data_IF_437880776219
#
_entry.id   IF_437880776219
#
_cell.length_a   1.000
_cell.length_b   1.000
_cell.length_c   1.000
_cell.angle_alpha   90.00
_cell.angle_beta   90.00
_cell.angle_gamma   90.00
#
_symmetry.space_group_name_H-M   'P 1'
#
loop_
_entity.id
_entity.type
_entity.pdbx_description
1 polymer ?
2 polymer ?
3 non-polymer ?
#
# COMPACT_ATOMS: atom_id res chain seq x y z
N UNK A 2 -1.47 7.88 29.80
CA UNK A 2 -0.66 7.22 28.77
C UNK A 2 -1.44 6.81 27.51
N UNK A 3 -2.50 6.01 27.65
CA UNK A 3 -3.16 5.50 26.43
C UNK A 3 -3.89 6.55 25.62
N UNK A 4 -4.11 7.75 26.17
CA UNK A 4 -4.68 8.85 25.40
C UNK A 4 -3.64 9.61 24.59
N UNK A 5 -2.36 9.44 24.91
CA UNK A 5 -1.31 10.17 24.21
C UNK A 5 -1.09 9.58 22.82
N UNK A 6 -1.08 8.24 22.71
CA UNK A 6 -0.80 7.60 21.44
C UNK A 6 -1.73 8.06 20.34
N UNK A 7 -2.95 8.47 20.70
CA UNK A 7 -3.87 9.04 19.72
C UNK A 7 -3.30 10.31 19.10
N UNK A 8 -3.08 11.33 19.93
CA UNK A 8 -2.54 12.58 19.43
C UNK A 8 -1.23 12.42 18.67
N UNK A 9 -0.38 11.51 19.13
CA UNK A 9 0.81 11.17 18.37
C UNK A 9 0.48 10.55 17.03
N UNK A 10 -0.49 9.62 17.02
CA UNK A 10 -0.94 9.05 15.75
C UNK A 10 -1.69 10.09 14.92
N UNK A 11 -2.47 10.95 15.58
CA UNK A 11 -3.04 12.11 14.89
C UNK A 11 -1.93 12.93 14.25
N UNK A 12 -0.97 13.37 15.06
CA UNK A 12 0.11 14.23 14.56
C UNK A 12 0.94 13.50 13.50
N UNK A 13 1.19 12.20 13.69
CA UNK A 13 1.94 11.44 12.70
C UNK A 13 1.23 11.43 11.36
N UNK A 14 -0.09 11.18 11.37
CA UNK A 14 -0.87 11.33 10.16
C UNK A 14 -0.88 12.78 9.69
N UNK A 15 -0.96 13.72 10.64
CA UNK A 15 -0.88 15.14 10.29
C UNK A 15 0.42 15.42 9.54
N UNK A 16 1.53 14.87 10.05
CA UNK A 16 2.82 15.06 9.40
C UNK A 16 2.86 14.35 8.05
N UNK A 17 2.34 13.12 8.00
CA UNK A 17 2.38 12.36 6.75
C UNK A 17 1.58 13.01 5.65
N UNK A 18 0.43 13.59 5.99
CA UNK A 18 -0.40 14.26 4.99
C UNK A 18 0.31 15.48 4.43
N UNK A 19 0.89 16.30 5.31
CA UNK A 19 1.69 17.43 4.85
C UNK A 19 2.89 16.96 4.05
N UNK A 20 3.48 15.83 4.43
CA UNK A 20 4.58 15.28 3.64
C UNK A 20 4.10 14.75 2.30
N UNK A 21 2.83 14.38 2.19
CA UNK A 21 2.31 13.92 0.90
C UNK A 21 2.22 15.06 -0.09
N UNK A 22 1.99 16.29 0.39
CA UNK A 22 2.00 17.45 -0.49
C UNK A 22 3.38 17.67 -1.10
N UNK A 23 4.42 17.09 -0.52
CA UNK A 23 5.79 17.19 -1.02
C UNK A 23 6.21 15.99 -1.85
N UNK A 24 5.40 14.94 -1.91
CA UNK A 24 5.77 13.72 -2.64
C UNK A 24 5.64 13.87 -4.15
N UNK A 25 4.80 14.80 -4.62
CA UNK A 25 4.62 15.05 -6.06
C UNK A 25 4.13 13.79 -6.76
N UNK A 26 2.92 13.37 -6.40
CA UNK A 26 2.36 12.15 -6.94
C UNK A 26 3.18 10.91 -6.63
N UNK A 27 3.82 10.89 -5.46
CA UNK A 27 4.72 9.81 -5.05
C UNK A 27 5.85 9.60 -6.07
N UNK A 28 6.31 10.69 -6.66
CA UNK A 28 7.40 10.66 -7.65
C UNK A 28 8.67 11.29 -7.12
N UNK A 29 8.75 11.61 -5.84
CA UNK A 29 9.93 12.23 -5.25
C UNK A 29 10.34 11.41 -4.03
N UNK A 30 11.50 10.77 -4.11
CA UNK A 30 11.98 9.98 -2.97
C UNK A 30 12.40 10.91 -1.84
N UNK A 31 12.15 10.43 -0.61
CA UNK A 31 12.32 11.06 0.70
C UNK A 31 10.94 11.53 1.20
N UNK A 32 10.19 12.35 0.45
CA UNK A 32 8.79 12.57 0.86
C UNK A 32 7.93 11.33 0.65
N UNK A 33 8.15 10.59 -0.43
CA UNK A 33 7.36 9.38 -0.67
C UNK A 33 7.64 8.34 0.41
N UNK A 34 8.92 8.09 0.71
CA UNK A 34 9.24 7.19 1.81
C UNK A 34 8.74 7.74 3.13
N UNK A 35 8.78 9.06 3.32
CA UNK A 35 8.36 9.64 4.58
C UNK A 35 6.88 9.45 4.85
N UNK A 36 6.04 9.65 3.82
CA UNK A 36 4.61 9.44 4.00
C UNK A 36 4.29 7.99 4.33
N UNK A 37 5.00 7.05 3.70
CA UNK A 37 4.80 5.64 4.01
C UNK A 37 5.20 5.34 5.44
N UNK A 38 6.30 5.95 5.90
CA UNK A 38 6.76 5.74 7.26
C UNK A 38 5.78 6.38 8.25
N UNK A 39 5.35 7.61 7.98
CA UNK A 39 4.49 8.33 8.92
C UNK A 39 3.20 7.56 9.18
N UNK A 40 2.60 7.02 8.12
CA UNK A 40 1.33 6.33 8.26
C UNK A 40 1.51 4.96 8.92
N UNK A 41 2.70 4.36 8.81
CA UNK A 41 2.96 3.14 9.57
C UNK A 41 3.00 3.41 11.06
N UNK A 42 3.42 4.61 11.47
CA UNK A 42 3.46 4.95 12.89
C UNK A 42 2.07 5.20 13.45
N UNK A 43 1.28 6.03 12.77
CA UNK A 43 -0.06 6.35 13.25
C UNK A 43 -0.94 5.11 13.30
N UNK A 44 -0.81 4.22 12.31
CA UNK A 44 -1.45 2.91 12.37
C UNK A 44 -1.12 2.19 13.68
N UNK A 45 0.16 1.96 13.89
CA UNK A 45 0.62 1.20 15.04
C UNK A 45 0.21 1.86 16.36
N UNK A 46 0.20 3.19 16.39
CA UNK A 46 -0.25 3.90 17.59
C UNK A 46 -1.76 3.78 17.76
N UNK A 47 -2.52 4.00 16.68
CA UNK A 47 -3.97 3.88 16.75
C UNK A 47 -4.38 2.46 17.14
N UNK A 48 -3.67 1.46 16.61
CA UNK A 48 -3.94 0.09 17.03
C UNK A 48 -3.65 -0.10 18.52
N UNK A 49 -2.68 0.65 19.07
CA UNK A 49 -2.41 0.56 20.50
C UNK A 49 -3.43 1.30 21.35
N UNK A 50 -4.21 2.21 20.77
CA UNK A 50 -5.27 2.87 21.51
C UNK A 50 -6.62 2.18 21.39
N UNK A 51 -6.86 1.45 20.29
CA UNK A 51 -8.13 0.73 20.16
C UNK A 51 -8.27 -0.35 21.22
N UNK A 52 -7.15 -0.82 21.77
CA UNK A 52 -7.18 -1.79 22.85
C UNK A 52 -7.66 -1.19 24.17
N UNK A 53 -7.56 0.13 24.33
CA UNK A 53 -7.99 0.79 25.57
C UNK A 53 -9.09 1.80 25.31
N UNK A 54 -8.82 2.84 24.52
CA UNK A 54 -9.78 3.91 24.25
C UNK A 54 -10.84 3.44 23.26
N UNK A 55 -12.11 3.73 23.49
CA UNK A 55 -13.15 3.36 22.52
C UNK A 55 -12.90 4.03 21.17
N UNK A 56 -13.52 3.44 20.14
CA UNK A 56 -13.31 3.93 18.77
C UNK A 56 -13.99 5.26 18.52
N UNK A 57 -15.07 5.56 19.26
CA UNK A 57 -15.82 6.77 18.99
C UNK A 57 -15.10 8.03 19.43
N UNK A 58 -14.64 8.06 20.68
CA UNK A 58 -13.95 9.24 21.19
C UNK A 58 -12.52 9.33 20.63
N UNK A 59 -11.86 8.18 20.45
CA UNK A 59 -10.51 8.19 19.89
C UNK A 59 -10.49 8.83 18.51
N UNK A 60 -11.54 8.61 17.72
CA UNK A 60 -11.58 9.11 16.36
C UNK A 60 -12.19 10.51 16.27
N UNK A 61 -13.14 10.83 17.15
CA UNK A 61 -13.66 12.20 17.17
C UNK A 61 -12.55 13.20 17.48
N UNK A 62 -11.65 12.83 18.40
CA UNK A 62 -10.48 13.66 18.67
C UNK A 62 -9.57 13.73 17.44
N UNK A 63 -9.40 12.58 16.76
CA UNK A 63 -8.57 12.53 15.57
C UNK A 63 -9.07 13.50 14.51
N UNK A 64 -10.37 13.44 14.19
CA UNK A 64 -10.93 14.30 13.16
C UNK A 64 -10.71 15.76 13.51
N UNK A 65 -11.00 16.16 14.75
CA UNK A 65 -10.87 17.53 15.18
C UNK A 65 -9.45 18.05 15.24
N UNK A 66 -8.58 17.36 15.99
CA UNK A 66 -7.19 17.79 16.08
C UNK A 66 -6.52 17.74 14.71
N UNK A 67 -6.81 16.69 13.94
CA UNK A 67 -6.23 16.59 12.60
C UNK A 67 -6.69 17.71 11.68
N UNK A 68 -8.00 17.93 11.59
CA UNK A 68 -8.54 19.00 10.77
C UNK A 68 -8.08 20.37 11.23
N UNK A 69 -7.53 20.46 12.44
CA UNK A 69 -6.90 21.67 12.92
C UNK A 69 -5.40 21.67 12.66
N UNK A 70 -4.74 20.53 12.88
CA UNK A 70 -3.28 20.51 12.74
C UNK A 70 -2.85 20.55 11.28
N UNK A 71 -3.50 19.77 10.40
CA UNK A 71 -3.08 19.78 9.01
C UNK A 71 -3.54 21.06 8.32
N UNK A 72 -4.66 21.63 8.75
CA UNK A 72 -5.15 22.84 8.12
C UNK A 72 -4.31 24.04 8.53
N UNK A 73 -3.78 24.04 9.76
CA UNK A 73 -2.84 25.07 10.18
C UNK A 73 -1.46 24.84 9.59
N UNK A 74 -1.08 23.59 9.34
CA UNK A 74 0.19 23.33 8.66
C UNK A 74 0.13 23.66 7.18
N UNK A 75 -1.06 23.73 6.59
CA UNK A 75 -1.20 24.13 5.20
C UNK A 75 -1.27 25.64 5.03
N UNK A 76 -1.01 26.39 6.11
CA UNK A 76 -0.93 27.84 6.08
C UNK A 76 0.49 28.37 6.18
N UNK A 77 1.38 27.63 6.84
CA UNK A 77 2.78 28.03 6.95
C UNK A 77 3.64 27.50 5.83
N UNK A 78 3.53 26.20 5.57
CA UNK A 78 4.21 25.60 4.42
C UNK A 78 3.62 26.09 3.10
N UNK A 79 2.35 26.49 3.09
CA UNK A 79 1.73 27.04 1.90
C UNK A 79 0.82 28.20 2.26
N UNK A 80 -0.49 28.01 2.12
CA UNK A 80 -1.43 29.04 2.49
C UNK A 80 -2.85 28.68 2.08
N UNK A 81 -3.17 28.90 0.81
CA UNK A 81 -4.45 28.49 0.23
C UNK A 81 -4.31 28.50 -1.28
N UNK A 82 -4.93 27.50 -1.93
CA UNK A 82 -4.81 27.32 -3.36
C UNK A 82 -6.10 27.59 -4.12
N UNK A 83 -7.25 27.41 -3.47
CA UNK A 83 -8.55 27.68 -4.08
C UNK A 83 -9.63 27.82 -3.02
N UNK A 84 -9.51 28.83 -2.15
CA UNK A 84 -10.49 29.04 -1.09
C UNK A 84 -11.86 29.35 -1.69
N UNK A 85 -12.89 28.92 -1.00
CA UNK A 85 -14.25 28.98 -1.51
C UNK A 85 -15.16 29.41 -0.35
N UNK A 86 -16.51 29.61 -0.58
CA UNK A 86 -17.37 30.29 0.40
C UNK A 86 -16.97 30.32 1.87
N UNK A 87 -16.70 29.19 2.52
CA UNK A 87 -16.59 29.23 3.98
C UNK A 87 -15.51 28.30 4.49
N UNK A 88 -14.72 28.81 5.44
CA UNK A 88 -13.86 27.97 6.27
C UNK A 88 -14.70 27.25 7.33
N UNK A 89 -15.75 27.91 7.82
CA UNK A 89 -16.61 27.31 8.83
C UNK A 89 -17.32 26.07 8.31
N UNK A 90 -17.40 25.90 6.98
CA UNK A 90 -17.91 24.66 6.44
C UNK A 90 -17.16 23.45 6.94
N UNK A 91 -15.84 23.59 7.09
CA UNK A 91 -15.03 22.50 7.62
C UNK A 91 -15.29 22.32 9.12
N UNK A 92 -15.53 23.41 9.84
CA UNK A 92 -15.82 23.31 11.27
C UNK A 92 -17.19 22.71 11.51
N UNK A 93 -18.13 22.94 10.59
CA UNK A 93 -19.47 22.36 10.74
C UNK A 93 -19.53 20.94 10.18
N UNK A 94 -18.69 20.63 9.20
CA UNK A 94 -18.42 19.22 8.88
C UNK A 94 -17.89 18.52 10.12
N UNK A 95 -16.91 19.13 10.79
CA UNK A 95 -16.40 18.59 12.04
C UNK A 95 -17.49 18.53 13.10
N UNK A 96 -18.42 19.47 13.07
CA UNK A 96 -19.55 19.45 14.00
C UNK A 96 -20.43 18.24 13.77
N UNK A 97 -20.88 18.05 12.53
CA UNK A 97 -21.68 16.87 12.20
C UNK A 97 -20.92 15.59 12.45
N UNK A 98 -19.60 15.62 12.32
CA UNK A 98 -18.77 14.47 12.67
C UNK A 98 -18.93 14.14 14.15
N UNK A 99 -18.77 15.15 15.01
CA UNK A 99 -18.78 14.94 16.45
C UNK A 99 -20.16 14.55 17.00
N UNK A 100 -21.22 14.71 16.21
CA UNK A 100 -22.56 14.36 16.67
C UNK A 100 -23.11 13.11 16.03
N UNK A 101 -22.41 12.49 15.07
CA UNK A 101 -22.72 11.13 14.66
C UNK A 101 -21.76 10.13 15.27
N UNK A 102 -20.70 10.59 15.92
CA UNK A 102 -19.80 9.72 16.68
C UNK A 102 -20.12 9.76 18.16
N UNK A 103 -20.02 10.94 18.79
CA UNK A 103 -20.23 11.04 20.22
C UNK A 103 -21.71 10.89 20.57
N UNK A 104 -22.58 11.66 19.91
CA UNK A 104 -24.02 11.54 20.14
C UNK A 104 -24.56 10.23 19.59
N UNK B 2 20.45 23.09 -13.79
CA UNK B 2 19.79 22.80 -12.53
C UNK B 2 18.72 21.72 -12.70
N UNK B 3 18.97 20.77 -13.59
CA UNK B 3 18.02 19.72 -13.92
C UNK B 3 18.54 18.37 -13.45
N UNK B 4 17.64 17.39 -13.49
CA UNK B 4 17.99 16.01 -13.17
C UNK B 4 17.31 15.08 -14.15
N UNK B 5 17.97 13.94 -14.45
CA UNK B 5 19.30 13.56 -13.95
C UNK B 5 20.45 14.27 -14.67
N UNK B 6 21.67 13.92 -14.30
CA UNK B 6 22.88 14.53 -14.84
C UNK B 6 23.94 13.44 -14.98
N UNK B 7 24.94 13.72 -15.84
CA UNK B 7 26.14 12.88 -15.98
C UNK B 7 25.78 11.41 -16.19
N UNK B 8 25.28 11.12 -17.39
CA UNK B 8 24.92 9.77 -17.79
C UNK B 8 26.11 9.13 -18.50
N UNK B 9 26.76 8.17 -17.85
CA UNK B 9 27.99 7.58 -18.38
C UNK B 9 27.90 6.07 -18.38
N UNK B 10 28.70 5.45 -19.24
CA UNK B 10 28.72 4.01 -19.41
C UNK B 10 29.90 3.48 -18.60
N UNK B 11 29.61 2.86 -17.47
CA UNK B 11 30.65 2.32 -16.61
C UNK B 11 31.34 1.19 -17.36
N UNK B 12 30.71 0.03 -17.39
CA UNK B 12 31.24 -1.13 -18.09
C UNK B 12 30.50 -1.33 -19.39
N UNK B 13 31.22 -1.87 -20.38
CA UNK B 13 30.63 -2.24 -21.66
C UNK B 13 30.79 -3.74 -21.84
N UNK B 14 30.20 -4.24 -22.93
CA UNK B 14 30.22 -5.64 -23.30
C UNK B 14 29.49 -5.75 -24.63
N UNK B 15 29.92 -6.61 -25.55
CA UNK B 15 29.17 -6.80 -26.80
C UNK B 15 27.66 -6.95 -26.63
N UNK B 16 27.19 -7.51 -25.51
CA UNK B 16 25.76 -7.75 -25.31
C UNK B 16 25.21 -7.06 -24.06
N UNK B 17 25.99 -6.23 -23.38
CA UNK B 17 25.50 -5.61 -22.16
C UNK B 17 26.22 -4.29 -21.91
N UNK B 18 25.49 -3.33 -21.33
CA UNK B 18 26.03 -2.02 -21.01
C UNK B 18 25.65 -1.66 -19.59
N UNK B 19 26.65 -1.39 -18.76
CA UNK B 19 26.43 -0.90 -17.40
C UNK B 19 26.53 0.63 -17.41
N UNK B 20 25.47 1.30 -16.97
CA UNK B 20 25.39 2.74 -17.04
C UNK B 20 25.04 3.31 -15.67
N UNK B 21 25.30 4.61 -15.50
CA UNK B 21 25.04 5.31 -14.26
C UNK B 21 24.77 6.78 -14.56
N UNK B 22 24.27 7.49 -13.56
CA UNK B 22 23.93 8.91 -13.73
C UNK B 22 23.96 9.60 -12.38
N UNK B 23 23.95 10.94 -12.42
CA UNK B 23 23.99 11.78 -11.22
C UNK B 23 22.55 12.04 -10.79
N UNK B 24 22.14 11.39 -9.69
CA UNK B 24 20.78 11.50 -9.19
C UNK B 24 20.48 12.87 -8.60
N UNK B 25 21.49 13.71 -8.40
CA UNK B 25 21.27 15.01 -7.79
C UNK B 25 21.33 14.94 -6.28
N UNK B 26 20.81 15.99 -5.65
CA UNK B 26 20.81 16.09 -4.19
C UNK B 26 19.71 15.22 -3.61
N UNK B 27 19.68 15.13 -2.28
CA UNK B 27 18.69 14.27 -1.60
C UNK B 27 17.27 14.76 -1.87
N UNK B 28 17.08 16.06 -2.12
CA UNK B 28 15.76 16.55 -2.47
C UNK B 28 15.45 16.39 -3.95
N UNK B 29 16.46 16.13 -4.77
CA UNK B 29 16.27 15.90 -6.20
C UNK B 29 16.07 14.43 -6.54
N UNK B 30 16.10 13.53 -5.56
CA UNK B 30 15.95 12.11 -5.81
C UNK B 30 14.48 11.78 -6.07
N UNK B 31 14.23 11.05 -7.17
CA UNK B 31 12.88 10.66 -7.53
C UNK B 31 12.62 9.24 -7.02
N UNK B 32 11.39 8.73 -7.23
CA UNK B 32 11.05 7.39 -6.81
C UNK B 32 11.25 6.33 -7.90
N UNK B 33 11.20 6.73 -9.18
CA UNK B 33 11.43 5.75 -10.25
C UNK B 33 11.94 6.47 -11.49
N UNK B 34 13.13 6.11 -11.96
CA UNK B 34 13.62 6.55 -13.25
C UNK B 34 13.25 5.50 -14.28
N UNK B 35 12.62 5.91 -15.38
CA UNK B 35 12.36 5.01 -16.49
C UNK B 35 13.43 5.23 -17.55
N UNK B 36 14.01 4.14 -18.03
CA UNK B 36 15.17 4.20 -18.92
C UNK B 36 14.81 3.50 -20.23
N UNK B 37 15.22 4.11 -21.34
CA UNK B 37 14.88 3.68 -22.68
C UNK B 37 16.13 3.41 -23.49
N UNK B 38 16.13 2.31 -24.24
CA UNK B 38 17.26 1.98 -25.09
C UNK B 38 16.78 1.34 -26.39
N UNK B 39 17.33 1.80 -27.51
CA UNK B 39 17.02 1.26 -28.81
C UNK B 39 18.16 1.49 -29.76
N UNK B 40 17.97 1.08 -31.01
CA UNK B 40 19.03 1.18 -32.02
C UNK B 40 19.15 2.61 -32.53
N UNK B 41 20.39 3.00 -32.82
CA UNK B 41 20.65 4.35 -33.31
C UNK B 41 20.02 4.57 -34.68
N UNK B 42 20.02 3.54 -35.53
CA UNK B 42 19.43 3.66 -36.84
C UNK B 42 17.96 4.03 -36.79
N UNK B 43 17.18 3.31 -35.99
CA UNK B 43 15.79 3.65 -35.78
C UNK B 43 14.81 2.95 -36.69
N UNK B 44 15.04 1.68 -36.96
CA UNK B 44 14.12 0.84 -37.73
C UNK B 44 13.36 -0.12 -36.81
N UNK B 45 13.03 0.35 -35.61
CA UNK B 45 12.44 -0.47 -34.56
C UNK B 45 11.84 0.43 -33.50
N UNK B 46 11.04 -0.10 -32.56
CA UNK B 46 10.64 0.72 -31.41
C UNK B 46 11.79 0.96 -30.46
N UNK B 47 11.49 1.14 -29.18
CA UNK B 47 12.50 1.42 -28.17
C UNK B 47 12.15 0.66 -26.91
N UNK B 48 13.10 -0.14 -26.41
CA UNK B 48 12.88 -0.88 -25.18
C UNK B 48 12.90 0.06 -23.98
N UNK B 49 12.12 -0.30 -22.95
CA UNK B 49 11.99 0.56 -21.78
C UNK B 49 11.78 -0.30 -20.55
N UNK B 50 12.37 0.13 -19.44
CA UNK B 50 12.11 -0.46 -18.14
C UNK B 50 12.32 0.61 -17.08
N UNK B 51 11.69 0.43 -15.93
CA UNK B 51 11.89 1.32 -14.79
C UNK B 51 12.87 0.69 -13.80
N UNK B 52 13.30 1.49 -12.85
CA UNK B 52 14.29 1.08 -11.86
C UNK B 52 14.11 1.98 -10.64
N UNK B 53 14.24 1.45 -9.42
CA UNK B 53 13.97 2.27 -8.23
C UNK B 53 14.78 3.56 -8.21
N UNK B 54 14.15 4.63 -7.72
CA UNK B 54 14.77 5.94 -7.66
C UNK B 54 15.86 6.08 -6.60
N UNK B 55 16.08 5.05 -5.79
CA UNK B 55 17.19 5.04 -4.85
C UNK B 55 18.45 4.40 -5.43
N UNK B 56 18.41 3.97 -6.69
CA UNK B 56 19.57 3.41 -7.36
C UNK B 56 19.94 4.29 -8.55
N UNK B 57 21.23 4.64 -8.66
CA UNK B 57 21.71 5.48 -9.73
C UNK B 57 22.28 4.68 -10.90
N UNK B 58 22.35 3.36 -10.79
CA UNK B 58 22.90 2.50 -11.82
C UNK B 58 21.81 1.63 -12.43
N UNK B 59 22.09 1.13 -13.63
CA UNK B 59 21.15 0.27 -14.34
C UNK B 59 21.93 -0.59 -15.32
N UNK B 60 21.64 -1.89 -15.33
CA UNK B 60 22.26 -2.83 -16.23
C UNK B 60 21.31 -3.18 -17.37
N UNK B 61 21.85 -3.19 -18.59
CA UNK B 61 21.09 -3.52 -19.80
C UNK B 61 21.78 -4.69 -20.48
N UNK B 62 21.02 -5.73 -20.79
CA UNK B 62 21.53 -6.92 -21.44
C UNK B 62 20.79 -7.14 -22.76
N UNK B 63 21.14 -8.23 -23.44
CA UNK B 63 20.42 -8.62 -24.64
C UNK B 63 20.67 -7.74 -25.84
N UNK B 64 21.80 -7.05 -25.90
CA UNK B 64 22.11 -6.18 -27.03
C UNK B 64 22.92 -6.94 -28.07
N UNK B 65 22.92 -6.40 -29.29
CA UNK B 65 23.64 -7.06 -30.38
C UNK B 65 25.00 -6.40 -30.58
N UNK B 66 26.07 -7.18 -30.66
CA UNK B 66 27.42 -6.59 -30.65
C UNK B 66 27.70 -5.76 -31.90
N UNK B 67 28.68 -4.85 -31.77
CA UNK B 67 29.06 -4.00 -32.87
C UNK B 67 28.09 -2.88 -33.18
N UNK B 68 26.84 -2.99 -32.75
CA UNK B 68 25.81 -2.01 -33.10
C UNK B 68 25.93 -0.81 -32.17
N UNK B 69 25.64 0.37 -32.71
CA UNK B 69 25.61 1.60 -31.93
C UNK B 69 24.19 1.81 -31.38
N UNK B 70 24.08 1.94 -30.06
CA UNK B 70 22.80 2.13 -29.39
C UNK B 70 22.69 3.52 -28.78
N UNK B 71 21.46 3.99 -28.62
CA UNK B 71 21.17 5.25 -27.93
C UNK B 71 20.39 4.95 -26.66
N UNK B 72 20.87 5.48 -25.53
CA UNK B 72 20.30 5.23 -24.21
C UNK B 72 19.79 6.54 -23.64
N UNK B 73 18.56 6.54 -23.13
CA UNK B 73 17.94 7.73 -22.56
C UNK B 73 17.36 7.39 -21.20
N UNK B 74 17.62 8.24 -20.21
CA UNK B 74 17.10 8.06 -18.86
C UNK B 74 16.12 9.19 -18.58
N UNK B 75 14.89 8.82 -18.21
CA UNK B 75 13.84 9.79 -17.94
C UNK B 75 13.58 9.91 -16.44
N UNK B 76 12.75 10.87 -16.10
CA UNK B 76 12.26 11.08 -14.75
C UNK B 76 10.79 10.68 -14.69
N UNK B 77 10.21 10.54 -13.49
CA UNK B 77 8.78 10.20 -13.42
C UNK B 77 7.91 11.16 -14.23
N UNK B 78 8.19 12.44 -14.14
CA UNK B 78 7.56 13.46 -14.97
C UNK B 78 8.64 14.29 -15.65
N UNK B 79 8.21 15.17 -16.54
CA UNK B 79 9.15 16.08 -17.19
C UNK B 79 9.47 17.30 -16.35
N UNK B 80 8.97 17.36 -15.11
CA UNK B 80 9.18 18.54 -14.26
C UNK B 80 10.61 18.62 -13.71
N UNK B 81 11.31 17.49 -13.64
CA UNK B 81 12.63 17.44 -13.04
C UNK B 81 13.75 17.89 -13.97
N UNK B 82 13.49 17.96 -15.26
CA UNK B 82 14.46 18.41 -16.24
C UNK B 82 14.43 17.53 -17.48
N UNK B 83 15.10 18.00 -18.51
CA UNK B 83 15.16 17.25 -19.77
C UNK B 83 15.86 15.91 -19.53
N UNK B 84 15.31 14.82 -20.05
CA UNK B 84 15.99 13.52 -19.91
C UNK B 84 17.31 13.54 -20.64
N UNK B 85 18.25 12.74 -20.14
CA UNK B 85 19.60 12.71 -20.67
C UNK B 85 19.77 11.46 -21.53
N UNK B 86 20.31 11.65 -22.74
CA UNK B 86 20.44 10.59 -23.71
C UNK B 86 21.86 10.61 -24.29
N UNK B 87 22.38 9.42 -24.56
CA UNK B 87 23.77 9.22 -25.00
C UNK B 87 23.80 8.12 -26.06
N UNK B 88 25.01 7.84 -26.54
CA UNK B 88 25.27 6.83 -27.56
C UNK B 88 26.47 5.97 -27.14
N UNK B 89 26.49 4.73 -27.62
CA UNK B 89 27.61 3.84 -27.37
C UNK B 89 27.59 2.71 -28.39
N UNK B 90 28.77 2.35 -28.89
CA UNK B 90 28.93 1.26 -29.85
C UNK B 90 29.54 0.07 -29.12
N UNK B 91 28.80 -1.03 -29.06
CA UNK B 91 29.26 -2.22 -28.36
C UNK B 91 30.31 -2.96 -29.19
N UNK C 2 -14.58 18.38 -11.02
CA UNK C 2 -13.61 17.30 -11.14
C UNK C 2 -12.91 16.93 -9.81
N UNK C 3 -12.31 17.92 -9.11
CA UNK C 3 -11.56 17.55 -7.89
C UNK C 3 -12.43 16.89 -6.83
N UNK C 4 -13.65 17.39 -6.63
CA UNK C 4 -14.55 16.79 -5.64
C UNK C 4 -15.16 15.48 -6.11
N UNK C 5 -14.85 15.04 -7.33
CA UNK C 5 -15.25 13.72 -7.79
C UNK C 5 -14.23 12.67 -7.37
N UNK C 6 -12.94 12.97 -7.54
CA UNK C 6 -11.90 12.01 -7.13
C UNK C 6 -11.80 11.93 -5.61
N UNK C 7 -11.96 13.06 -4.93
CA UNK C 7 -11.97 13.06 -3.47
C UNK C 7 -13.01 12.09 -2.93
N UNK C 8 -14.21 12.11 -3.51
CA UNK C 8 -15.22 11.14 -3.14
C UNK C 8 -14.90 9.73 -3.58
N UNK C 9 -14.22 9.59 -4.72
CA UNK C 9 -13.77 8.28 -5.15
C UNK C 9 -12.74 7.70 -4.21
N UNK C 10 -11.85 8.56 -3.68
CA UNK C 10 -10.90 8.13 -2.67
C UNK C 10 -11.59 7.89 -1.34
N UNK C 11 -12.62 8.68 -1.02
CA UNK C 11 -13.43 8.41 0.18
C UNK C 11 -14.10 7.05 0.05
N UNK C 12 -14.75 6.79 -1.07
CA UNK C 12 -15.31 5.46 -1.31
C UNK C 12 -14.24 4.39 -1.26
N UNK C 13 -13.04 4.71 -1.74
CA UNK C 13 -11.96 3.74 -1.77
C UNK C 13 -11.53 3.34 -0.36
N UNK C 14 -11.29 4.33 0.51
CA UNK C 14 -10.86 4.03 1.87
C UNK C 14 -11.94 3.31 2.66
N UNK C 15 -13.18 3.78 2.55
CA UNK C 15 -14.29 3.14 3.26
C UNK C 15 -14.38 1.67 2.87
N UNK C 16 -14.17 1.37 1.58
CA UNK C 16 -14.10 -0.03 1.17
C UNK C 16 -12.84 -0.69 1.73
N UNK C 17 -11.76 0.08 1.89
CA UNK C 17 -10.54 -0.50 2.44
C UNK C 17 -10.69 -0.89 3.91
N UNK C 18 -11.23 0.03 4.73
CA UNK C 18 -11.38 -0.25 6.15
C UNK C 18 -12.40 -1.35 6.41
N UNK C 19 -13.43 -1.45 5.57
CA UNK C 19 -14.42 -2.52 5.72
C UNK C 19 -13.84 -3.87 5.32
N UNK C 20 -13.12 -3.93 4.19
CA UNK C 20 -12.49 -5.19 3.81
C UNK C 20 -11.46 -5.63 4.84
N UNK C 21 -10.87 -4.67 5.56
CA UNK C 21 -9.92 -5.01 6.62
C UNK C 21 -10.64 -5.65 7.80
N UNK C 22 -11.82 -5.14 8.15
CA UNK C 22 -12.60 -5.75 9.21
C UNK C 22 -13.09 -7.14 8.82
N UNK C 23 -13.28 -7.40 7.53
CA UNK C 23 -13.69 -8.74 7.10
C UNK C 23 -12.53 -9.72 7.20
N UNK C 24 -11.43 -9.44 6.53
CA UNK C 24 -10.24 -10.27 6.66
C UNK C 24 -9.71 -10.24 8.09
N UNK C 25 -8.95 -11.26 8.44
CA UNK C 25 -8.27 -11.26 9.73
C UNK C 25 -6.98 -10.43 9.61
N UNK C 26 -5.97 -10.77 10.40
CA UNK C 26 -4.74 -10.01 10.41
C UNK C 26 -4.01 -10.04 9.08
N UNK C 27 -4.62 -9.44 8.06
CA UNK C 27 -4.12 -9.53 6.68
C UNK C 27 -3.86 -10.98 6.27
N UNK C 28 -4.64 -11.89 6.83
CA UNK C 28 -4.46 -13.31 6.51
C UNK C 28 -5.39 -13.77 5.40
N UNK C 29 -6.67 -13.41 5.46
CA UNK C 29 -7.59 -13.71 4.37
C UNK C 29 -7.10 -13.05 3.09
N UNK C 30 -6.56 -13.85 2.17
CA UNK C 30 -5.81 -13.29 1.04
C UNK C 30 -6.66 -12.35 0.20
N UNK C 31 -7.90 -12.72 -0.07
CA UNK C 31 -8.74 -11.95 -1.00
C UNK C 31 -9.05 -10.57 -0.42
N UNK C 32 -9.68 -10.45 0.76
CA UNK C 32 -9.92 -9.09 1.28
C UNK C 32 -8.67 -8.39 1.78
N UNK C 33 -7.59 -9.13 2.03
CA UNK C 33 -6.31 -8.48 2.30
C UNK C 33 -5.79 -7.78 1.05
N UNK C 34 -5.73 -8.50 -0.07
CA UNK C 34 -5.40 -7.86 -1.34
C UNK C 34 -6.39 -6.76 -1.67
N UNK C 35 -7.66 -6.94 -1.28
CA UNK C 35 -8.63 -5.88 -1.47
C UNK C 35 -8.27 -4.63 -0.70
N UNK C 36 -7.77 -4.79 0.52
CA UNK C 36 -7.37 -3.63 1.32
C UNK C 36 -6.12 -2.97 0.75
N UNK C 37 -5.16 -3.78 0.29
CA UNK C 37 -3.93 -3.24 -0.28
C UNK C 37 -4.25 -2.47 -1.57
N UNK C 38 -5.07 -3.07 -2.43
CA UNK C 38 -5.46 -2.39 -3.68
C UNK C 38 -6.26 -1.13 -3.37
N UNK C 39 -7.18 -1.21 -2.41
CA UNK C 39 -7.99 -0.04 -2.07
C UNK C 39 -7.12 1.09 -1.51
N UNK C 40 -6.24 0.78 -0.57
CA UNK C 40 -5.40 1.81 0.03
C UNK C 40 -4.44 2.40 -1.00
N UNK C 41 -3.82 1.56 -1.84
CA UNK C 41 -2.95 2.08 -2.88
C UNK C 41 -3.70 3.04 -3.80
N UNK C 42 -4.91 2.67 -4.21
CA UNK C 42 -5.70 3.54 -5.07
C UNK C 42 -6.06 4.82 -4.34
N UNK C 43 -6.59 4.70 -3.12
CA UNK C 43 -6.94 5.89 -2.34
C UNK C 43 -5.71 6.72 -2.00
N UNK C 44 -4.56 6.09 -1.81
CA UNK C 44 -3.32 6.84 -1.63
C UNK C 44 -2.99 7.64 -2.89
N UNK C 45 -3.13 7.03 -4.06
CA UNK C 45 -2.86 7.72 -5.31
C UNK C 45 -4.02 8.60 -5.75
N UNK C 46 -5.24 8.35 -5.24
CA UNK C 46 -6.34 9.27 -5.52
C UNK C 46 -6.25 10.52 -4.66
N UNK C 47 -5.94 10.37 -3.37
CA UNK C 47 -5.77 11.53 -2.50
C UNK C 47 -4.53 12.33 -2.89
N UNK C 48 -3.49 11.66 -3.38
CA UNK C 48 -2.28 12.38 -3.78
C UNK C 48 -2.56 13.31 -4.96
N UNK C 49 -3.43 12.88 -5.87
CA UNK C 49 -3.68 13.65 -7.09
C UNK C 49 -4.74 14.74 -6.89
N UNK C 50 -5.59 14.61 -5.87
CA UNK C 50 -6.66 15.58 -5.62
C UNK C 50 -6.28 16.61 -4.58
N UNK C 51 -5.01 16.68 -4.18
CA UNK C 51 -4.54 17.62 -3.16
C UNK C 51 -3.90 18.87 -3.75
N UNK C 52 -3.40 18.81 -4.99
CA UNK C 52 -2.79 19.96 -5.63
C UNK C 52 -3.79 21.03 -6.01
N UNK C 53 -5.10 20.72 -6.02
CA UNK C 53 -6.14 21.66 -6.41
C UNK C 53 -6.92 22.18 -5.22
N UNK C 54 -7.37 21.30 -4.34
CA UNK C 54 -8.15 21.67 -3.16
C UNK C 54 -7.17 21.79 -1.99
N UNK C 55 -7.26 22.86 -1.17
CA UNK C 55 -6.31 23.02 -0.06
C UNK C 55 -6.30 21.82 0.88
N UNK C 56 -5.20 21.69 1.62
CA UNK C 56 -5.02 20.51 2.47
C UNK C 56 -6.10 20.43 3.55
N UNK C 57 -6.28 21.50 4.32
CA UNK C 57 -7.31 21.49 5.35
C UNK C 57 -8.71 21.33 4.80
N UNK C 58 -8.96 21.85 3.60
CA UNK C 58 -10.28 21.74 3.01
C UNK C 58 -10.61 20.29 2.69
N UNK C 59 -9.66 19.56 2.10
CA UNK C 59 -9.91 18.17 1.72
C UNK C 59 -9.92 17.23 2.92
N UNK C 60 -9.20 17.57 3.98
CA UNK C 60 -9.22 16.76 5.21
C UNK C 60 -10.62 16.74 5.80
N UNK C 61 -11.25 17.90 5.88
CA UNK C 61 -12.61 18.03 6.40
C UNK C 61 -13.61 17.22 5.58
N UNK C 62 -13.72 17.56 4.30
CA UNK C 62 -14.67 16.91 3.40
C UNK C 62 -14.52 15.39 3.48
N UNK C 63 -13.28 14.92 3.61
CA UNK C 63 -13.05 13.48 3.73
C UNK C 63 -13.60 12.95 5.04
N UNK C 64 -13.16 13.51 6.17
CA UNK C 64 -13.65 13.13 7.49
C UNK C 64 -15.17 13.12 7.48
N UNK C 65 -15.76 14.08 6.77
CA UNK C 65 -17.19 14.08 6.55
C UNK C 65 -17.73 12.91 5.76
N UNK C 66 -17.60 12.96 4.44
CA UNK C 66 -18.24 11.99 3.54
C UNK C 66 -17.74 10.57 3.83
N UNK C 67 -16.64 10.47 4.59
CA UNK C 67 -16.17 9.18 5.06
C UNK C 67 -17.10 8.55 6.07
N UNK C 68 -17.19 9.14 7.27
CA UNK C 68 -18.07 8.60 8.32
C UNK C 68 -19.51 8.57 7.84
N UNK C 69 -19.90 9.54 7.02
CA UNK C 69 -21.20 9.52 6.36
C UNK C 69 -21.34 8.17 5.68
N UNK C 70 -20.48 7.93 4.67
CA UNK C 70 -20.54 6.65 3.96
C UNK C 70 -20.21 5.47 4.86
N UNK C 71 -19.51 5.69 5.98
CA UNK C 71 -19.25 4.59 6.90
C UNK C 71 -20.51 4.22 7.67
N UNK C 72 -21.09 5.20 8.38
CA UNK C 72 -22.31 4.95 9.11
C UNK C 72 -23.49 4.69 8.19
N UNK C 73 -23.50 5.30 7.00
CA UNK C 73 -24.50 4.97 5.99
C UNK C 73 -24.37 3.51 5.56
N UNK C 74 -23.13 3.08 5.27
CA UNK C 74 -22.90 1.68 4.95
C UNK C 74 -23.07 0.79 6.16
N UNK C 75 -22.84 1.32 7.36
CA UNK C 75 -23.06 0.56 8.58
C UNK C 75 -24.54 0.18 8.72
N UNK C 76 -25.40 1.19 8.83
CA UNK C 76 -26.84 0.96 8.74
C UNK C 76 -27.27 0.40 7.40
N UNK C 77 -26.42 0.50 6.38
CA UNK C 77 -26.76 0.07 5.03
C UNK C 77 -27.17 -1.38 4.92
N UNK C 78 -26.22 -2.30 5.16
CA UNK C 78 -26.55 -3.73 5.23
C UNK C 78 -25.64 -4.49 6.20
N UNK C 79 -25.10 -3.81 7.23
CA UNK C 79 -24.37 -4.51 8.30
C UNK C 79 -25.18 -4.48 9.57
N UNK C 80 -24.65 -3.86 10.62
CA UNK C 80 -25.37 -3.67 11.85
C UNK C 80 -26.25 -2.44 11.76
N UNK C 81 -26.64 -1.92 12.92
CA UNK C 81 -27.49 -0.74 12.96
C UNK C 81 -27.36 -0.07 14.34
N UNK C 82 -28.42 0.62 14.76
CA UNK C 82 -28.45 1.33 16.04
C UNK C 82 -27.27 2.30 16.21
N UNK C 83 -26.31 1.93 17.06
CA UNK C 83 -25.30 2.85 17.58
C UNK C 83 -25.95 4.03 18.29
N UNK C 84 -25.15 4.98 18.75
CA UNK C 84 -25.69 6.22 19.33
C UNK C 84 -26.17 7.07 18.16
N UNK C 85 -27.43 6.90 17.80
CA UNK C 85 -28.06 7.61 16.69
C UNK C 85 -28.92 8.74 17.24
N UNK C 86 -28.36 9.94 17.42
CA UNK C 86 -29.21 11.06 17.86
C UNK C 86 -30.32 11.33 16.86
N UNK C 87 -29.95 11.41 15.58
CA UNK C 87 -30.80 11.32 14.40
C UNK C 87 -29.86 11.36 13.21
N UNK C 88 -30.40 11.48 12.00
CA UNK C 88 -29.55 11.70 10.83
C UNK C 88 -29.27 13.20 10.73
N UNK C 89 -29.53 13.91 11.84
CA UNK C 89 -29.28 15.35 11.88
C UNK C 89 -27.79 15.65 11.84
N UNK C 90 -26.96 14.75 12.38
CA UNK C 90 -25.52 14.93 12.24
C UNK C 90 -25.03 14.63 10.84
N UNK C 91 -25.67 13.68 10.16
CA UNK C 91 -25.34 13.40 8.76
C UNK C 91 -25.70 14.58 7.87
N UNK C 92 -26.82 15.24 8.15
CA UNK C 92 -27.21 16.43 7.40
C UNK C 92 -26.31 17.62 7.69
N UNK C 93 -25.65 17.64 8.86
CA UNK C 93 -24.67 18.69 9.14
C UNK C 93 -23.46 18.58 8.22
N UNK C 94 -22.83 17.41 8.21
CA UNK C 94 -21.66 17.18 7.35
C UNK C 94 -21.96 17.54 5.90
N UNK C 95 -23.13 17.13 5.40
CA UNK C 95 -23.50 17.45 4.03
C UNK C 95 -23.46 18.95 3.77
N UNK C 96 -23.98 19.74 4.72
CA UNK C 96 -24.01 21.19 4.58
C UNK C 96 -22.60 21.75 4.43
N UNK C 97 -21.70 21.38 5.35
CA UNK C 97 -20.34 21.88 5.27
C UNK C 97 -19.65 21.48 3.98
N UNK C 98 -19.89 20.24 3.52
CA UNK C 98 -19.39 19.83 2.22
C UNK C 98 -19.92 20.75 1.12
N UNK C 99 -21.19 21.12 1.20
CA UNK C 99 -21.79 21.96 0.17
C UNK C 99 -21.19 23.36 0.18
N UNK C 100 -21.20 24.03 1.35
CA UNK C 100 -20.73 25.41 1.41
C UNK C 100 -19.23 25.53 1.26
N UNK C 101 -18.50 24.41 1.25
CA UNK C 101 -17.13 24.41 0.78
C UNK C 101 -17.04 23.98 -0.68
N UNK C 102 -18.04 23.26 -1.21
CA UNK C 102 -18.00 22.76 -2.57
C UNK C 102 -18.00 23.92 -3.57
N UNK C 103 -18.02 23.56 -4.86
CA UNK C 103 -18.01 24.51 -5.96
C UNK C 103 -19.09 25.59 -5.81
N UNK D 3 -10.81 -25.63 10.20
CA UNK D 3 -11.58 -25.41 8.97
C UNK D 3 -10.68 -25.45 7.75
N UNK D 4 -9.65 -24.61 7.72
CA UNK D 4 -8.69 -24.61 6.63
C UNK D 4 -7.28 -24.66 7.22
N UNK D 5 -6.34 -25.36 6.59
CA UNK D 5 -6.51 -26.14 5.36
C UNK D 5 -7.25 -27.45 5.62
N UNK D 6 -7.65 -28.13 4.54
CA UNK D 6 -8.39 -29.37 4.67
C UNK D 6 -7.92 -30.35 3.61
N UNK D 7 -7.89 -31.63 3.98
CA UNK D 7 -7.55 -32.73 3.07
C UNK D 7 -6.12 -32.61 2.55
N UNK D 8 -5.16 -33.11 3.34
CA UNK D 8 -3.76 -33.11 2.94
C UNK D 8 -3.37 -34.53 2.53
N UNK D 9 -2.97 -34.68 1.26
CA UNK D 9 -2.56 -35.99 0.75
C UNK D 9 -1.41 -35.81 -0.23
N UNK D 10 -0.75 -36.92 -0.53
CA UNK D 10 0.41 -36.95 -1.41
C UNK D 10 -0.02 -37.47 -2.77
N UNK D 11 0.14 -36.65 -3.81
CA UNK D 11 -0.29 -37.00 -5.16
C UNK D 11 0.73 -37.92 -5.80
N UNK D 12 1.89 -37.37 -6.15
CA UNK D 12 2.97 -38.13 -6.75
C UNK D 12 4.11 -38.29 -5.75
N UNK D 13 4.79 -39.43 -5.83
CA UNK D 13 5.78 -39.80 -4.83
C UNK D 13 6.98 -40.45 -5.52
N UNK D 14 8.10 -39.74 -5.55
CA UNK D 14 9.40 -40.26 -5.92
C UNK D 14 10.18 -40.62 -4.66
N UNK D 15 11.02 -41.66 -4.69
CA UNK D 15 11.84 -41.99 -3.52
C UNK D 15 12.47 -40.81 -2.78
N UNK D 16 12.75 -39.70 -3.49
CA UNK D 16 13.36 -38.52 -2.87
C UNK D 16 12.49 -37.27 -3.03
N UNK D 17 11.19 -37.42 -3.26
CA UNK D 17 10.34 -36.25 -3.42
C UNK D 17 8.88 -36.64 -3.22
N UNK D 18 8.11 -35.72 -2.63
CA UNK D 18 6.69 -35.89 -2.41
C UNK D 18 5.96 -34.65 -2.88
N UNK D 19 5.05 -34.80 -3.85
CA UNK D 19 4.21 -33.72 -4.33
C UNK D 19 2.87 -33.81 -3.58
N UNK D 20 2.62 -32.85 -2.70
CA UNK D 20 1.46 -32.88 -1.83
C UNK D 20 0.46 -31.82 -2.28
N UNK D 21 -0.74 -31.87 -1.68
CA UNK D 21 -1.79 -30.92 -2.02
C UNK D 21 -2.79 -30.84 -0.87
N UNK D 22 -3.59 -29.77 -0.89
CA UNK D 22 -4.58 -29.54 0.16
C UNK D 22 -5.66 -28.63 -0.39
N UNK D 23 -6.81 -28.63 0.28
CA UNK D 23 -7.94 -27.78 -0.10
C UNK D 23 -7.77 -26.45 0.62
N UNK D 24 -7.49 -25.40 -0.15
CA UNK D 24 -7.07 -24.13 0.41
C UNK D 24 -8.27 -23.41 1.00
N UNK D 25 -9.43 -24.03 0.93
CA UNK D 25 -10.66 -23.41 1.39
C UNK D 25 -11.50 -22.98 0.20
N UNK D 26 -11.85 -21.69 0.15
CA UNK D 26 -12.73 -21.20 -0.90
C UNK D 26 -12.79 -19.67 -0.94
N UNK D 27 -12.02 -19.06 -1.85
CA UNK D 27 -12.13 -17.65 -2.18
C UNK D 27 -12.12 -16.77 -0.94
N UNK D 28 -13.30 -16.55 -0.34
CA UNK D 28 -13.42 -15.69 0.83
C UNK D 28 -12.81 -16.31 2.08
N UNK D 29 -12.44 -17.58 2.05
CA UNK D 29 -11.70 -18.21 3.13
C UNK D 29 -10.26 -18.55 2.74
N UNK D 30 -9.78 -18.01 1.62
CA UNK D 30 -8.37 -18.16 1.26
C UNK D 30 -7.51 -17.37 2.23
N UNK D 31 -6.50 -18.03 2.79
CA UNK D 31 -5.53 -17.36 3.65
C UNK D 31 -4.43 -16.78 2.76
N UNK D 32 -3.55 -15.97 3.34
CA UNK D 32 -2.48 -15.35 2.56
C UNK D 32 -1.31 -16.29 2.32
N UNK D 33 -1.13 -17.29 3.18
CA UNK D 33 0.00 -18.20 3.05
C UNK D 33 -0.20 -19.42 3.93
N UNK D 34 0.31 -20.57 3.46
CA UNK D 34 0.41 -21.75 4.28
C UNK D 34 1.88 -22.05 4.50
N UNK D 35 2.20 -22.69 5.62
CA UNK D 35 3.56 -23.12 5.89
C UNK D 35 3.57 -24.63 6.00
N UNK D 36 4.52 -25.27 5.33
CA UNK D 36 4.58 -26.72 5.21
C UNK D 36 5.82 -27.21 5.96
N UNK D 37 5.64 -28.24 6.78
CA UNK D 37 6.69 -28.78 7.63
C UNK D 37 6.88 -30.25 7.30
N UNK D 38 8.09 -30.61 6.86
CA UNK D 38 8.43 -32.01 6.62
C UNK D 38 9.72 -32.35 7.35
N UNK D 39 9.65 -33.34 8.24
CA UNK D 39 10.82 -33.86 8.90
C UNK D 39 10.72 -35.37 9.03
N UNK D 40 11.81 -35.98 9.47
CA UNK D 40 11.82 -37.42 9.67
C UNK D 40 10.78 -37.84 10.71
N UNK D 41 10.16 -39.00 10.49
CA UNK D 41 9.14 -39.48 11.40
C UNK D 41 9.69 -39.78 12.79
N UNK D 42 10.99 -40.03 12.90
CA UNK D 42 11.60 -40.26 14.19
C UNK D 42 11.86 -38.98 14.95
N UNK D 43 12.98 -38.32 14.64
CA UNK D 43 13.33 -37.07 15.27
C UNK D 43 14.78 -36.95 15.67
N UNK D 44 15.67 -37.64 14.97
CA UNK D 44 17.10 -37.56 15.26
C UNK D 44 17.67 -36.19 14.96
N UNK D 45 17.01 -35.42 14.10
CA UNK D 45 17.44 -34.07 13.73
C UNK D 45 16.19 -33.18 13.70
N UNK D 46 16.33 -31.86 13.50
CA UNK D 46 15.12 -31.04 13.35
C UNK D 46 14.34 -31.37 12.08
N UNK D 47 13.26 -30.62 11.84
CA UNK D 47 12.45 -30.81 10.66
C UNK D 47 12.76 -29.70 9.67
N UNK D 48 12.29 -29.88 8.44
CA UNK D 48 12.44 -28.86 7.41
C UNK D 48 11.10 -28.16 7.18
N UNK D 49 11.17 -26.91 6.73
CA UNK D 49 9.98 -26.08 6.69
C UNK D 49 10.09 -25.07 5.54
N UNK D 50 8.95 -24.75 4.94
CA UNK D 50 8.84 -23.68 3.96
C UNK D 50 7.41 -23.18 3.98
N UNK D 51 7.16 -22.13 3.17
CA UNK D 51 5.85 -21.50 3.07
C UNK D 51 5.45 -21.39 1.61
N UNK D 52 4.14 -21.29 1.37
CA UNK D 52 3.56 -21.22 0.04
C UNK D 52 2.50 -20.12 0.04
N UNK D 53 2.37 -19.31 -1.02
CA UNK D 53 1.29 -18.30 -1.01
C UNK D 53 -0.08 -18.96 -0.90
N UNK D 54 -1.03 -18.18 -0.39
CA UNK D 54 -2.34 -18.71 -0.07
C UNK D 54 -3.18 -19.09 -1.28
N UNK D 55 -2.88 -18.56 -2.46
CA UNK D 55 -3.65 -18.92 -3.64
C UNK D 55 -3.23 -20.25 -4.24
N UNK D 56 -2.06 -20.76 -3.89
CA UNK D 56 -1.59 -22.04 -4.38
C UNK D 56 -2.05 -23.16 -3.45
N UNK D 57 -2.48 -24.27 -4.06
CA UNK D 57 -3.00 -25.40 -3.31
C UNK D 57 -2.04 -26.59 -3.29
N UNK D 58 -0.97 -26.56 -4.08
CA UNK D 58 -0.02 -27.65 -4.18
C UNK D 58 1.37 -27.15 -3.85
N UNK D 59 2.24 -28.10 -3.48
CA UNK D 59 3.62 -27.79 -3.15
C UNK D 59 4.47 -29.05 -3.31
N UNK D 60 5.72 -28.87 -3.71
CA UNK D 60 6.65 -29.96 -3.93
C UNK D 60 7.68 -30.00 -2.81
N UNK D 61 7.97 -31.19 -2.30
CA UNK D 61 8.95 -31.40 -1.25
C UNK D 61 10.08 -32.22 -1.85
N UNK D 62 11.24 -31.61 -2.03
CA UNK D 62 12.38 -32.25 -2.66
C UNK D 62 13.47 -32.55 -1.62
N UNK D 63 14.47 -33.33 -2.05
CA UNK D 63 15.63 -33.58 -1.23
C UNK D 63 15.42 -34.51 -0.06
N UNK D 64 14.57 -35.53 -0.19
CA UNK D 64 14.32 -36.45 0.89
C UNK D 64 15.18 -37.70 0.76
N UNK D 65 15.16 -38.53 1.80
CA UNK D 65 15.91 -39.78 1.71
C UNK D 65 14.97 -40.94 1.41
N UNK D 66 15.35 -41.83 0.50
CA UNK D 66 14.44 -42.91 0.08
C UNK D 66 14.20 -43.92 1.19
N UNK D 67 12.97 -44.46 1.20
CA UNK D 67 12.56 -45.44 2.18
C UNK D 67 12.14 -44.87 3.52
N UNK D 68 12.62 -43.68 3.87
CA UNK D 68 12.30 -43.11 5.18
C UNK D 68 10.85 -42.65 5.21
N UNK D 69 10.16 -42.95 6.31
CA UNK D 69 8.84 -42.41 6.53
C UNK D 69 8.95 -40.97 7.01
N UNK D 70 8.16 -40.08 6.42
CA UNK D 70 8.18 -38.67 6.75
C UNK D 70 6.82 -38.23 7.29
N UNK D 71 6.84 -37.14 8.07
CA UNK D 71 5.64 -36.50 8.59
C UNK D 71 5.55 -35.10 8.02
N UNK D 72 4.48 -34.83 7.27
CA UNK D 72 4.29 -33.55 6.60
C UNK D 72 3.12 -32.83 7.25
N UNK D 73 3.31 -31.55 7.58
CA UNK D 73 2.30 -30.73 8.23
C UNK D 73 2.15 -29.41 7.48
N UNK D 74 0.91 -28.93 7.37
CA UNK D 74 0.62 -27.68 6.69
C UNK D 74 -0.14 -26.79 7.67
N UNK D 75 0.50 -25.70 8.11
CA UNK D 75 -0.11 -24.79 9.07
C UNK D 75 -0.77 -23.63 8.35
N UNK D 76 -1.89 -23.17 8.91
CA UNK D 76 -2.50 -21.93 8.49
C UNK D 76 -1.64 -20.77 8.95
N UNK D 77 -1.92 -19.54 8.50
CA UNK D 77 -1.18 -18.39 9.05
C UNK D 77 -1.27 -18.30 10.55
N UNK D 78 -2.44 -18.61 11.11
CA UNK D 78 -2.66 -18.58 12.54
C UNK D 78 -3.51 -19.79 12.91
N UNK D 79 -3.56 -20.09 14.21
CA UNK D 79 -4.35 -21.20 14.71
C UNK D 79 -5.85 -20.90 14.68
N UNK D 80 -6.25 -19.75 14.17
CA UNK D 80 -7.67 -19.40 14.20
C UNK D 80 -8.47 -20.08 13.11
N UNK D 81 -7.80 -20.56 12.05
CA UNK D 81 -8.47 -21.19 10.92
C UNK D 81 -8.70 -22.68 11.13
N UNK D 82 -8.35 -23.21 12.28
CA UNK D 82 -8.49 -24.62 12.53
C UNK D 82 -7.16 -25.28 12.84
N UNK D 83 -7.20 -26.48 13.40
CA UNK D 83 -5.97 -27.17 13.72
C UNK D 83 -5.19 -27.48 12.46
N UNK D 84 -3.86 -27.38 12.47
CA UNK D 84 -3.08 -27.75 11.28
C UNK D 84 -3.21 -29.23 10.98
N UNK D 85 -3.29 -29.55 9.69
CA UNK D 85 -3.52 -30.90 9.22
C UNK D 85 -2.18 -31.55 8.92
N UNK D 86 -1.98 -32.77 9.42
CA UNK D 86 -0.71 -33.48 9.27
C UNK D 86 -0.97 -34.91 8.84
N UNK D 87 -0.03 -35.47 8.08
CA UNK D 87 -0.10 -36.83 7.56
C UNK D 87 1.29 -37.46 7.59
N UNK D 88 1.35 -38.72 7.15
CA UNK D 88 2.59 -39.48 7.09
C UNK D 88 2.70 -40.16 5.73
N UNK D 89 3.93 -40.31 5.26
CA UNK D 89 4.17 -41.01 4.00
C UNK D 89 5.53 -41.69 4.05
N UNK D 90 5.57 -42.92 3.52
CA UNK D 90 6.82 -43.66 3.36
C UNK D 90 7.19 -43.63 1.89
N UNK D 91 8.30 -42.98 1.57
CA UNK D 91 8.73 -42.81 0.19
C UNK D 91 9.04 -44.13 -0.49
#
# INVERSE_FOLDING_TARGET
>A
MNPYIYLGGAILAEVIGTTLMKFSNGFTRLIPSMGTIICYCASFWLLAQTLAYIPTGIAYAIWSGVGIVLISLLSWGFFGQRLDLPAIIGMMLICAGVLIINLLSRSTPH
>B
VSSVPTKLEVVAATPTSLLISWDAGHWWEWVTYYRITYGETGGNSPVQEFTVPGYSSTATISGLKPGVDYTITVYAPTSDYGSPISINYRT
>C
MNPYIYLGGAILAEVIGTTLMKFSNGFTRLIPSMGTIICYCASFWLLAQTLAYIPTGIAYAIWSGVGIVLISLLSWGFFGQRLDLPAIIGMMLICAGVLIINLLSRSTPH
>D
VSSVPTKLEVVAATPTSLLISWDAGHWWEWVTYYRITYGETGGNSPVQEFTVPGYSSTATISGLKPGVDYTITVYAPTSDYGSPISINYRT
#
